data_IF_366463618946
#
_entry.id   IF_366463618946
#
_cell.length_a   1.000
_cell.length_b   1.000
_cell.length_c   1.000
_cell.angle_alpha   90.00
_cell.angle_beta   90.00
_cell.angle_gamma   90.00
#
_symmetry.space_group_name_H-M   'P 1'
#
loop_
_entity.id
_entity.type
_entity.pdbx_description
1 polymer ?
#
# COMPACT_ATOMS: atom_id res chain seq x y z
N UNK A 1 63.04 -12.50 -56.19
CA UNK A 1 64.49 -13.50 -57.15
C UNK A 1 62.81 -14.58 -57.06
N UNK A 2 62.69 -14.93 -58.42
CA UNK A 2 63.00 -14.31 -59.88
C UNK A 2 62.53 -15.25 -60.71
N UNK A 3 62.34 -14.83 -61.68
CA UNK A 3 62.20 -15.44 -63.01
C UNK A 3 61.11 -15.96 -63.47
N UNK A 4 60.63 -16.02 -64.30
CA UNK A 4 60.55 -15.20 -65.62
C UNK A 4 61.00 -16.33 -66.76
N UNK A 5 60.27 -16.38 -67.94
CA UNK A 5 60.79 -16.82 -69.12
C UNK A 5 60.94 -18.50 -69.52
N UNK A 6 60.21 -19.11 -70.67
CA UNK A 6 60.94 -19.21 -71.83
C UNK A 6 60.31 -19.93 -72.56
N UNK A 7 59.72 -19.60 -73.73
CA UNK A 7 60.08 -20.02 -75.01
C UNK A 7 59.65 -21.64 -75.21
N UNK A 8 58.70 -21.76 -76.51
CA UNK A 8 59.03 -22.16 -77.65
C UNK A 8 59.56 -23.57 -78.74
N UNK A 9 58.27 -23.99 -79.13
CA UNK A 9 59.00 -25.15 -80.09
C UNK A 9 57.90 -24.98 -81.56
N UNK A 10 58.50 -25.09 -82.67
CA UNK A 10 58.60 -24.97 -83.71
C UNK A 10 57.27 -25.45 -84.92
N UNK A 11 57.15 -24.37 -85.76
CA UNK A 11 56.33 -24.47 -87.37
C UNK A 11 57.75 -25.08 -87.72
N UNK A 12 56.98 -26.23 -88.98
CA UNK A 12 57.75 -26.08 -90.31
C UNK A 12 56.40 -26.38 -91.37
N UNK A 13 56.50 -25.94 -92.78
CA UNK A 13 57.46 -25.23 -93.63
C UNK A 13 56.45 -24.61 -94.91
N UNK A 14 57.04 -23.85 -95.52
CA UNK A 14 56.73 -23.08 -96.66
C UNK A 14 56.03 -23.58 -98.23
N UNK A 15 55.44 -23.26 -98.72
CA UNK A 15 54.09 -22.72 -100.17
C UNK A 15 54.90 -23.32 -101.57
N UNK A 16 54.01 -23.94 -102.33
CA UNK A 16 54.21 -22.69 -103.65
C UNK A 16 52.53 -22.48 -104.01
N UNK A 17 52.40 -21.23 -104.81
CA UNK A 17 51.51 -21.04 -105.15
C UNK A 17 51.12 -21.28 -107.07
N UNK A 18 50.60 -20.53 -107.84
CA UNK A 18 48.95 -20.05 -107.69
C UNK A 18 48.52 -20.56 -109.05
N UNK A 19 46.88 -21.02 -108.77
CA UNK A 19 46.00 -20.72 -110.45
C UNK A 19 44.73 -19.96 -109.91
N UNK A 20 44.43 -18.63 -110.76
CA UNK A 20 43.17 -18.34 -111.35
C UNK A 20 42.43 -18.70 -111.65
N UNK A 21 40.64 -18.71 -112.24
CA UNK A 21 39.89 -18.40 -111.31
C UNK A 21 38.57 -19.20 -111.43
N UNK A 22 37.59 -18.91 -110.57
CA UNK A 22 35.78 -19.00 -111.20
C UNK A 22 35.54 -18.21 -110.07
N UNK A 23 35.14 -17.32 -110.31
CA UNK A 23 33.22 -16.84 -110.07
C UNK A 23 32.56 -17.76 -110.68
N UNK A 24 31.16 -17.88 -110.16
CA UNK A 24 30.06 -17.05 -108.78
C UNK A 24 29.79 -18.38 -108.28
N UNK A 25 28.83 -17.75 -107.19
CA UNK A 25 27.55 -18.14 -106.82
C UNK A 25 26.91 -17.41 -105.78
N UNK A 26 26.02 -16.17 -105.91
CA UNK A 26 25.33 -15.83 -104.96
C UNK A 26 24.18 -17.03 -104.61
N UNK A 27 24.28 -17.51 -103.67
CA UNK A 27 23.11 -18.63 -103.40
C UNK A 27 21.83 -17.85 -103.29
N UNK A 28 20.97 -17.89 -103.96
CA UNK A 28 19.55 -17.26 -104.04
C UNK A 28 18.72 -16.94 -102.49
N UNK A 29 18.36 -15.62 -102.21
CA UNK A 29 17.39 -15.88 -101.28
C UNK A 29 16.19 -16.97 -100.79
N UNK A 30 16.07 -17.31 -100.15
CA UNK A 30 15.17 -18.06 -99.70
C UNK A 30 13.74 -17.90 -100.18
N UNK A 31 13.31 -18.41 -100.85
CA UNK A 31 11.59 -18.09 -101.10
C UNK A 31 10.60 -18.08 -100.34
N UNK A 32 10.60 -17.03 -99.37
CA UNK A 32 9.51 -17.03 -98.56
C UNK A 32 8.36 -17.34 -99.12
N UNK A 33 7.61 -18.71 -98.96
CA UNK A 33 6.52 -19.02 -99.24
C UNK A 33 5.65 -18.56 -98.06
N UNK A 34 4.30 -17.99 -98.51
CA UNK A 34 3.47 -17.07 -97.79
C UNK A 34 2.69 -18.21 -96.84
N UNK A 35 2.92 -19.63 -97.26
CA UNK A 35 2.23 -21.04 -96.76
C UNK A 35 3.10 -20.87 -95.38
N UNK A 36 4.69 -21.11 -95.12
CA UNK A 36 5.31 -21.69 -94.61
C UNK A 36 5.00 -20.37 -93.00
N UNK A 37 5.26 -19.02 -93.27
CA UNK A 37 4.79 -18.42 -92.00
C UNK A 37 3.64 -17.89 -91.84
N UNK A 38 2.56 -18.98 -92.40
CA UNK A 38 1.21 -18.90 -91.43
C UNK A 38 1.40 -19.80 -90.74
N UNK A 39 1.69 -21.22 -91.08
CA UNK A 39 2.07 -22.38 -90.36
C UNK A 39 3.16 -21.98 -88.68
N UNK A 40 3.77 -21.23 -89.28
CA UNK A 40 4.41 -20.88 -87.89
C UNK A 40 4.34 -19.83 -86.93
N UNK A 41 3.37 -19.06 -87.49
CA UNK A 41 2.66 -17.91 -86.88
C UNK A 41 1.66 -18.57 -86.20
N UNK A 42 0.79 -19.65 -86.43
CA UNK A 42 0.01 -20.45 -85.98
C UNK A 42 0.49 -21.16 -84.66
N UNK A 43 1.91 -22.17 -85.34
CA UNK A 43 2.14 -22.44 -84.03
C UNK A 43 3.24 -21.81 -83.01
N UNK A 44 3.38 -20.16 -83.50
CA UNK A 44 3.37 -19.60 -82.08
C UNK A 44 2.52 -19.03 -81.66
N UNK A 45 1.59 -18.96 -82.14
CA UNK A 45 0.15 -18.62 -81.60
C UNK A 45 -0.18 -19.39 -80.50
N UNK A 46 -0.45 -20.86 -80.65
CA UNK A 46 -0.75 -21.97 -80.00
C UNK A 46 0.04 -22.26 -79.03
N UNK A 47 1.18 -22.20 -79.09
CA UNK A 47 2.76 -22.00 -78.02
C UNK A 47 2.34 -21.31 -76.91
N UNK A 48 1.88 -19.87 -77.53
CA UNK A 48 1.53 -18.60 -76.64
C UNK A 48 0.25 -18.63 -76.07
N UNK A 49 -0.70 -19.67 -76.43
CA UNK A 49 -1.91 -19.92 -75.94
C UNK A 49 -1.96 -20.96 -74.64
N UNK A 50 -0.60 -22.01 -75.35
CA UNK A 50 -0.26 -22.83 -74.12
C UNK A 50 0.46 -22.23 -72.89
N UNK A 51 1.29 -21.08 -72.68
CA UNK A 51 1.56 -20.80 -72.37
C UNK A 51 1.21 -19.79 -71.08
N UNK A 52 -0.20 -18.72 -72.26
CA UNK A 52 -1.03 -18.39 -71.13
C UNK A 52 -2.00 -19.20 -69.92
N UNK A 53 -2.68 -20.37 -70.68
CA UNK A 53 -3.52 -20.88 -69.98
C UNK A 53 -2.46 -22.08 -68.45
N UNK A 54 -1.31 -22.21 -69.30
CA UNK A 54 -0.19 -22.43 -68.05
C UNK A 54 -0.04 -21.34 -66.64
N UNK A 55 -0.14 -20.02 -67.23
CA UNK A 55 0.47 -19.09 -66.43
C UNK A 55 -1.60 -18.96 -65.87
N UNK A 56 -2.67 -18.90 -66.40
CA UNK A 56 -3.65 -18.92 -65.76
C UNK A 56 -3.61 -20.09 -64.37
N UNK A 57 -3.36 -21.37 -64.53
CA UNK A 57 -3.27 -22.60 -63.69
C UNK A 57 -2.46 -22.70 -62.39
N UNK A 58 -1.34 -21.64 -63.01
CA UNK A 58 -0.65 -20.80 -61.89
C UNK A 58 -1.36 -19.67 -60.76
N UNK A 59 -1.64 -19.38 -61.78
CA UNK A 59 -2.59 -18.20 -61.03
C UNK A 59 -3.46 -18.65 -60.30
N UNK A 60 -4.81 -19.45 -60.50
CA UNK A 60 -5.24 -20.27 -60.05
C UNK A 60 -5.27 -21.00 -58.80
N UNK A 61 -3.88 -21.85 -59.18
CA UNK A 61 -3.22 -22.24 -57.59
C UNK A 61 -3.00 -21.82 -56.80
N UNK A 62 -1.91 -20.34 -56.71
CA UNK A 62 -1.11 -19.69 -56.09
C UNK A 62 -2.60 -18.48 -55.13
N UNK A 63 -3.50 -18.30 -56.56
CA UNK A 63 -5.03 -17.77 -55.45
C UNK A 63 -5.77 -19.02 -55.02
N UNK A 64 -5.55 -20.13 -55.17
CA UNK A 64 -6.24 -20.62 -53.93
C UNK A 64 -5.53 -21.30 -52.76
N UNK A 65 -4.35 -21.27 -52.80
CA UNK A 65 -2.96 -21.20 -51.63
C UNK A 65 -3.11 -20.33 -50.73
N UNK A 66 -3.17 -19.03 -51.24
CA UNK A 66 -3.13 -17.88 -50.53
C UNK A 66 -4.48 -17.61 -49.72
N UNK A 67 -5.64 -17.98 -50.13
CA UNK A 67 -6.56 -18.02 -49.72
C UNK A 67 -7.26 -19.16 -48.85
N UNK A 68 -6.58 -20.06 -48.62
CA UNK A 68 -6.60 -21.30 -47.63
C UNK A 68 -5.18 -21.12 -46.20
N UNK A 69 -4.72 -20.33 -46.89
CA UNK A 69 -3.33 -19.80 -45.84
C UNK A 69 -4.08 -18.61 -45.37
N UNK A 70 -4.34 -17.38 -45.60
CA UNK A 70 -5.41 -16.50 -45.17
C UNK A 70 -6.38 -16.88 -44.66
N UNK A 71 -7.16 -17.91 -44.36
CA UNK A 71 -8.23 -18.42 -43.85
C UNK A 71 -7.94 -18.96 -42.87
N UNK A 72 -6.90 -20.13 -42.80
CA UNK A 72 -6.24 -20.34 -41.44
C UNK A 72 -5.57 -19.50 -40.48
N UNK A 73 -5.38 -18.31 -40.74
CA UNK A 73 -4.58 -17.94 -40.06
C UNK A 73 -5.59 -16.53 -39.20
N UNK A 74 -6.63 -16.48 -40.04
CA UNK A 74 -7.97 -15.66 -39.33
C UNK A 74 -8.37 -16.64 -38.58
N UNK A 75 -8.92 -17.79 -38.73
CA UNK A 75 -9.12 -18.76 -37.67
C UNK A 75 -8.47 -19.12 -36.58
N UNK A 76 -6.96 -18.96 -37.12
CA UNK A 76 -6.31 -19.16 -35.48
C UNK A 76 -6.60 -17.51 -34.68
N UNK A 77 -6.30 -16.42 -35.35
CA UNK A 77 -6.32 -15.37 -35.15
C UNK A 77 -7.73 -15.05 -34.39
N UNK A 78 -9.20 -15.51 -34.41
CA UNK A 78 -10.49 -15.61 -34.49
C UNK A 78 -10.20 -16.33 -32.86
N UNK A 79 -9.54 -17.36 -32.91
CA UNK A 79 -9.52 -18.44 -32.00
C UNK A 79 -8.96 -17.39 -30.72
N UNK A 80 -8.05 -16.84 -31.02
CA UNK A 80 -7.13 -16.59 -29.78
C UNK A 80 -7.75 -15.47 -29.10
N UNK A 81 -8.33 -14.51 -29.87
CA UNK A 81 -9.31 -13.06 -29.45
C UNK A 81 -10.42 -13.69 -28.65
N UNK A 82 -11.34 -14.99 -29.19
CA UNK A 82 -12.30 -15.76 -28.28
C UNK A 82 -11.63 -16.20 -27.01
N UNK A 83 -10.60 -16.60 -26.92
CA UNK A 83 -9.44 -17.36 -26.02
C UNK A 83 -9.23 -15.86 -24.87
N UNK A 84 -8.81 -14.78 -25.30
CA UNK A 84 -8.79 -13.72 -24.58
C UNK A 84 -9.97 -13.27 -24.24
N UNK A 85 -11.00 -13.26 -24.85
CA UNK A 85 -12.18 -13.08 -23.98
C UNK A 85 -12.94 -13.57 -22.81
N UNK A 86 -12.40 -14.74 -23.31
CA UNK A 86 -13.06 -15.97 -22.11
C UNK A 86 -11.45 -15.67 -21.16
N UNK A 87 -10.66 -14.97 -21.33
CA UNK A 87 -9.39 -14.95 -19.80
C UNK A 87 -8.17 -15.90 -19.78
N UNK A 88 -8.37 -16.78 -21.30
CA UNK A 88 -6.84 -17.63 -21.45
C UNK A 88 -5.98 -16.45 -22.16
N UNK A 89 -5.03 -16.13 -20.98
CA UNK A 89 -4.41 -15.30 -21.70
C UNK A 89 -2.84 -15.47 -21.51
N UNK A 90 -2.61 -16.50 -21.21
CA UNK A 90 -1.13 -17.29 -21.40
C UNK A 90 -0.39 -17.90 -22.60
N UNK A 91 -1.52 -17.61 -23.75
CA UNK A 91 -0.57 -18.41 -25.06
C UNK A 91 -0.47 -16.97 -26.33
N UNK A 92 0.54 -16.76 -26.52
CA UNK A 92 0.82 -16.04 -27.53
C UNK A 92 0.51 -16.66 -28.92
N UNK A 93 0.16 -15.76 -29.50
CA UNK A 93 -0.23 -16.19 -31.35
C UNK A 93 1.05 -16.05 -32.07
N UNK A 94 1.20 -17.54 -32.54
CA UNK A 94 2.92 -17.48 -33.20
C UNK A 94 2.33 -17.31 -34.70
N UNK A 95 2.03 -16.60 -35.26
CA UNK A 95 1.47 -16.27 -36.94
C UNK A 95 2.33 -15.60 -37.40
N UNK A 96 2.95 -15.89 -38.34
CA UNK A 96 3.97 -15.15 -39.06
C UNK A 96 3.09 -14.62 -40.39
N UNK A 97 2.34 -13.49 -40.34
CA UNK A 97 1.57 -12.73 -41.10
C UNK A 97 2.65 -12.05 -41.19
N UNK A 98 2.43 -11.09 -42.64
CA UNK A 98 3.16 -10.03 -43.16
C UNK A 98 2.03 -9.08 -43.24
N UNK A 99 2.05 -7.92 -43.68
CA UNK A 99 1.37 -6.66 -43.90
C UNK A 99 0.21 -6.88 -42.54
N UNK A 100 -1.10 -6.37 -42.59
CA UNK A 100 -1.68 -5.97 -42.21
C UNK A 100 -2.13 -6.80 -40.76
N UNK A 101 -2.60 -7.89 -41.64
CA UNK A 101 -2.62 -9.09 -40.63
C UNK A 101 -1.31 -9.12 -39.56
N UNK A 102 -0.07 -9.15 -39.93
CA UNK A 102 0.72 -9.10 -38.78
C UNK A 102 0.82 -7.90 -37.86
N UNK A 103 0.28 -7.06 -38.50
CA UNK A 103 0.56 -5.59 -37.91
C UNK A 103 -0.82 -5.87 -36.64
N UNK A 104 -1.91 -6.78 -36.97
CA UNK A 104 -2.98 -6.75 -36.11
C UNK A 104 -2.10 -8.30 -34.92
N UNK A 105 -1.82 -8.87 -35.78
CA UNK A 105 -1.11 -10.15 -34.51
C UNK A 105 -0.42 -9.72 -33.34
N UNK A 106 0.69 -8.69 -33.58
CA UNK A 106 1.72 -7.69 -32.89
C UNK A 106 0.98 -7.17 -32.14
N UNK A 107 -0.28 -6.52 -32.19
CA UNK A 107 -1.05 -5.87 -31.79
C UNK A 107 -2.05 -6.68 -30.29
N UNK A 108 -2.76 -7.95 -30.99
CA UNK A 108 -3.40 -8.74 -30.30
C UNK A 108 -1.97 -9.23 -29.22
N UNK A 109 -0.74 -9.60 -29.46
CA UNK A 109 0.15 -10.17 -28.68
C UNK A 109 0.17 -9.13 -27.43
N UNK A 110 0.30 -7.91 -28.19
CA UNK A 110 0.61 -6.41 -27.04
C UNK A 110 0.13 -6.26 -25.90
N UNK A 111 -1.48 -7.01 -26.54
CA UNK A 111 -2.85 -6.72 -25.53
C UNK A 111 -2.96 -7.92 -24.07
N UNK A 112 -2.47 -8.83 -25.09
CA UNK A 112 -2.08 -10.52 -24.33
C UNK A 112 -1.46 -10.10 -23.11
N UNK A 113 0.29 -9.61 -23.57
CA UNK A 113 0.57 -9.23 -22.46
C UNK A 113 0.26 -8.33 -21.61
N UNK A 114 -0.34 -7.36 -22.21
CA UNK A 114 -1.11 -5.91 -21.26
C UNK A 114 -1.46 -6.64 -19.90
N UNK A 115 -2.85 -7.36 -20.89
CA UNK A 115 -4.01 -8.35 -20.41
C UNK A 115 -2.94 -9.21 -18.63
N UNK A 116 -2.02 -9.90 -19.16
CA UNK A 116 -1.20 -11.10 -18.04
C UNK A 116 -0.90 -10.09 -17.10
N UNK A 117 -0.41 -8.78 -17.38
CA UNK A 117 0.27 -8.23 -16.20
C UNK A 117 -0.74 -7.83 -15.13
N UNK A 118 -2.02 -7.15 -16.04
CA UNK A 118 -2.96 -6.70 -15.19
C UNK A 118 -3.43 -8.49 -14.38
N UNK A 119 -3.43 -9.09 -14.64
CA UNK A 119 -4.16 -10.75 -13.88
C UNK A 119 -3.52 -10.61 -12.89
N UNK A 120 -1.94 -10.43 -12.85
CA UNK A 120 -0.88 -10.59 -11.42
C UNK A 120 -1.42 -9.44 -10.65
N UNK A 121 -1.31 -8.10 -11.44
CA UNK A 121 -1.31 -7.14 -10.58
C UNK A 121 -3.13 -6.94 -9.78
N UNK A 122 -3.81 -7.39 -10.36
CA UNK A 122 -5.73 -7.49 -10.00
C UNK A 122 -5.13 -8.66 -8.64
N UNK A 123 -4.85 -9.63 -8.71
CA UNK A 123 -4.50 -10.68 -7.95
C UNK A 123 -3.87 -10.46 -7.08
N UNK A 124 -3.12 -10.07 -7.11
CA UNK A 124 -2.34 -9.37 -5.77
C UNK A 124 -2.64 -8.29 -4.98
N UNK A 125 -3.42 -7.63 -6.02
CA UNK A 125 -4.18 -6.01 -4.83
C UNK A 125 -5.03 -6.93 -4.60
N UNK A 126 -5.48 -7.88 -5.19
CA UNK A 126 -7.25 -8.63 -4.20
C UNK A 126 -7.27 -9.26 -2.82
N UNK A 127 -5.83 -9.86 -2.53
CA UNK A 127 -5.58 -10.53 -2.01
C UNK A 127 -5.03 -9.51 -0.75
N UNK A 128 -5.03 -8.34 -1.08
CA UNK A 128 -4.33 -7.65 0.23
C UNK A 128 -5.76 -6.61 0.72
N UNK A 129 -6.85 -6.29 -0.33
CA UNK A 129 -8.08 -5.71 0.17
C UNK A 129 -8.31 -6.22 1.33
N UNK A 130 -8.62 -7.48 1.49
CA UNK A 130 -9.41 -8.17 2.70
C UNK A 130 -8.26 -8.11 3.84
N UNK A 131 -6.66 -8.18 3.68
CA UNK A 131 -6.11 -8.11 4.72
C UNK A 131 -6.16 -6.22 5.14
N UNK A 132 -6.06 -5.57 4.40
CA UNK A 132 -6.51 -4.18 4.80
C UNK A 132 -8.07 -3.94 5.53
N UNK A 133 -8.88 -4.60 5.09
CA UNK A 133 -10.56 -4.47 6.55
C UNK A 133 -10.03 -5.33 7.16
N UNK A 134 -9.25 -6.69 7.60
CA UNK A 134 -8.98 -6.70 8.77
C UNK A 134 -7.99 -6.07 9.56
N UNK A 135 -7.04 -5.19 9.00
CA UNK A 135 -5.80 -4.65 9.86
C UNK A 135 -6.84 -3.66 10.41
N UNK A 136 -7.54 -2.95 9.89
CA UNK A 136 -8.69 -1.76 10.67
C UNK A 136 -9.75 -2.45 11.52
N UNK A 137 -10.19 -3.33 11.38
CA UNK A 137 -11.10 -4.06 11.94
C UNK A 137 -10.45 -4.53 13.66
N UNK A 138 -8.94 -4.79 13.71
CA UNK A 138 -8.26 -5.01 14.52
C UNK A 138 -8.01 -4.04 14.92
N UNK A 139 -7.99 -2.65 14.71
CA UNK A 139 -7.34 -1.44 14.82
C UNK A 139 -8.94 -0.88 16.07
N UNK A 140 -10.25 -1.37 15.50
CA UNK A 140 -11.19 -0.72 16.10
C UNK A 140 -11.34 -1.63 17.00
N UNK A 141 -11.38 -2.60 17.05
CA UNK A 141 -11.24 -3.94 18.49
C UNK A 141 -10.64 -3.09 19.77
N UNK A 142 -9.34 -3.25 19.10
CA UNK A 142 -8.29 -2.57 19.81
C UNK A 142 -8.23 -1.38 20.60
N UNK A 143 -9.22 -0.30 19.72
CA UNK A 143 -9.64 1.21 20.15
C UNK A 143 -10.21 0.68 21.41
N UNK A 144 -11.71 -0.16 21.12
CA UNK A 144 -13.18 -0.40 21.75
C UNK A 144 -12.37 -0.84 23.40
N UNK A 145 -11.30 -2.01 22.98
CA UNK A 145 -11.13 -2.60 24.40
C UNK A 145 -10.10 -1.90 25.17
N UNK A 146 -9.34 -0.69 24.64
CA UNK A 146 -8.45 0.23 25.14
C UNK A 146 -9.64 1.36 25.90
N UNK A 147 -10.36 1.79 25.51
CA UNK A 147 -11.22 2.58 25.63
C UNK A 147 -12.50 2.32 26.87
N UNK A 148 -12.66 0.56 26.93
CA UNK A 148 -13.28 0.18 28.14
C UNK A 148 -12.48 0.36 29.27
N UNK A 149 -11.20 -0.43 29.25
CA UNK A 149 -10.64 -0.02 29.78
C UNK A 149 -10.08 0.77 31.03
N UNK A 150 -9.70 1.76 29.88
CA UNK A 150 -10.05 3.42 30.69
C UNK A 150 -11.75 3.91 30.89
N UNK A 151 -12.22 3.09 30.93
CA UNK A 151 -13.83 3.36 31.50
C UNK A 151 -13.81 2.96 32.52
N UNK A 152 -13.51 1.52 33.02
CA UNK A 152 -13.88 0.61 34.13
C UNK A 152 -12.42 1.22 35.19
N UNK A 153 -11.24 1.60 34.69
CA UNK A 153 -10.40 2.26 35.67
C UNK A 153 -10.86 3.53 35.91
N UNK A 154 -11.47 4.58 35.10
CA UNK A 154 -11.97 5.60 35.93
C UNK A 154 -13.31 5.49 37.20
N UNK A 155 -13.97 4.28 36.89
CA UNK A 155 -15.36 4.16 37.67
C UNK A 155 -14.20 3.69 38.66
N UNK A 156 -13.45 2.91 38.98
CA UNK A 156 -12.57 2.36 40.45
C UNK A 156 -11.45 3.66 41.05
N UNK A 157 -11.37 4.91 40.05
CA UNK A 157 -10.88 5.94 40.59
C UNK A 157 -11.05 6.83 41.11
N UNK A 158 -12.91 7.23 40.56
CA UNK A 158 -14.01 7.56 41.27
C UNK A 158 -14.46 7.23 42.30
N UNK A 159 -15.23 6.06 42.67
CA UNK A 159 -15.13 5.49 43.91
C UNK A 159 -14.04 5.49 44.86
N UNK A 160 -13.31 5.06 44.92
CA UNK A 160 -11.80 5.57 45.66
C UNK A 160 -11.49 7.21 46.05
N UNK A 161 -11.99 7.91 44.96
CA UNK A 161 -11.58 9.35 45.35
C UNK A 161 -12.90 9.98 46.43
N UNK A 162 -14.02 9.50 46.00
CA UNK A 162 -15.32 9.43 47.12
C UNK A 162 -15.51 8.96 48.42
N UNK A 163 -14.57 7.78 48.58
CA UNK A 163 -14.25 6.95 49.97
C UNK A 163 -13.59 8.05 50.69
N UNK A 164 -11.73 8.45 49.56
CA UNK A 164 -11.08 9.11 50.50
C UNK A 164 -11.41 10.81 50.86
N UNK A 165 -12.72 11.31 50.03
CA UNK A 165 -13.59 12.42 50.31
C UNK A 165 -14.30 12.29 51.97
N UNK A 166 -15.13 11.32 51.61
CA UNK A 166 -16.19 11.01 52.42
C UNK A 166 -15.29 10.78 54.38
N UNK A 167 -13.92 10.03 53.95
CA UNK A 167 -13.24 9.67 55.45
C UNK A 167 -12.58 11.29 55.46
N UNK A 168 -11.68 11.98 54.84
CA UNK A 168 -11.33 13.08 55.12
C UNK A 168 -12.51 14.23 55.51
N UNK A 169 -13.65 14.29 55.04
CA UNK A 169 -14.81 15.17 55.23
C UNK A 169 -15.30 14.14 56.97
N UNK A 170 -15.24 12.84 57.11
CA UNK A 170 -15.27 12.50 58.71
C UNK A 170 -14.20 13.46 59.64
N UNK A 171 -13.20 12.94 59.09
CA UNK A 171 -11.68 13.45 60.08
C UNK A 171 -12.16 14.85 60.50
N UNK A 172 -12.79 16.04 59.52
CA UNK A 172 -12.00 17.37 59.37
C UNK A 172 -13.32 17.61 60.47
N UNK A 173 -14.39 16.74 60.42
CA UNK A 173 -15.43 17.12 61.16
C UNK A 173 -15.27 16.78 62.71
N UNK A 174 -14.31 15.80 63.00
CA UNK A 174 -13.83 15.16 64.48
C UNK A 174 -13.10 16.29 65.00
N UNK A 175 -12.02 16.78 63.94
CA UNK A 175 -11.08 17.58 64.05
C UNK A 175 -11.65 19.01 64.89
N UNK A 176 -12.94 19.71 64.01
CA UNK A 176 -13.68 20.19 64.67
C UNK A 176 -14.05 20.60 65.65
N UNK A 177 -14.99 19.53 65.54
CA UNK A 177 -15.64 19.16 67.62
C UNK A 177 -14.64 18.85 68.50
N UNK A 178 -13.21 18.71 68.30
CA UNK A 178 -12.41 18.39 69.45
C UNK A 178 -11.59 20.36 69.55
N UNK A 179 -11.53 20.77 68.57
CA UNK A 179 -11.01 22.03 68.35
C UNK A 179 -11.99 22.91 69.15
N UNK A 180 -13.27 22.67 69.03
CA UNK A 180 -14.37 23.52 69.69
C UNK A 180 -14.33 23.15 71.45
N UNK A 181 -14.15 22.12 71.40
CA UNK A 181 -14.75 21.16 72.79
C UNK A 181 -12.66 21.95 73.49
N UNK A 182 -11.88 21.86 72.82
CA UNK A 182 -10.83 22.43 73.52
C UNK A 182 -10.70 24.18 73.72
N UNK A 183 -11.32 25.18 73.46
CA UNK A 183 -11.62 26.59 73.13
C UNK A 183 -12.64 26.53 74.11
N UNK A 184 -13.60 25.90 74.62
CA UNK A 184 -14.71 25.97 75.54
C UNK A 184 -13.95 25.17 77.07
N UNK A 185 -13.05 24.50 77.06
CA UNK A 185 -12.46 24.18 77.63
C UNK A 185 -11.07 25.40 78.63
N UNK A 186 -10.73 26.27 77.78
CA UNK A 186 -9.32 27.18 77.69
C UNK A 186 -10.47 28.18 78.06
N UNK A 187 -11.90 28.59 77.77
CA UNK A 187 -12.43 29.33 78.28
C UNK A 187 -13.13 29.45 79.18
N UNK A 188 -13.52 28.32 79.98
CA UNK A 188 -14.09 28.11 81.17
C UNK A 188 -12.72 27.93 82.33
N UNK A 189 -11.64 27.30 81.80
CA UNK A 189 -10.26 27.78 82.53
C UNK A 189 -9.89 28.87 82.91
N UNK A 190 -10.24 30.34 82.18
CA UNK A 190 -9.73 31.32 82.23
C UNK A 190 -10.92 32.22 83.12
N UNK A 191 -12.38 31.63 83.14
CA UNK A 191 -13.19 31.91 84.11
C UNK A 191 -12.71 31.77 85.44
N UNK A 192 -12.53 30.41 85.47
CA UNK A 192 -11.90 30.15 86.85
C UNK A 192 -11.06 30.68 87.68
N UNK A 193 -9.83 31.31 86.66
CA UNK A 193 -8.65 31.86 87.28
C UNK A 193 -8.97 32.96 87.56
N UNK A 194 -10.13 33.78 86.83
CA UNK A 194 -10.81 35.04 87.08
C UNK A 194 -11.52 34.69 88.71
N UNK A 195 -12.37 33.71 88.78
CA UNK A 195 -13.03 34.13 90.11
C UNK A 195 -12.00 33.70 91.01
N UNK A 196 -10.77 33.08 90.47
CA UNK A 196 -9.28 32.69 91.85
C UNK A 196 -9.19 34.17 92.04
N UNK A 197 -9.04 35.24 91.48
CA UNK A 197 -8.67 36.07 91.48
C UNK A 197 -8.76 37.47 92.17
N UNK A 198 -10.06 37.39 91.71
CA UNK A 198 -11.63 37.94 92.95
C UNK A 198 -11.50 37.18 94.18
N UNK A 199 -10.47 36.27 95.14
CA UNK A 199 -10.76 36.10 96.13
C UNK A 199 -11.85 35.18 96.49
N UNK A 200 -12.59 34.06 95.56
CA UNK A 200 -13.34 33.35 95.72
C UNK A 200 -12.91 31.96 96.98
N UNK A 201 -13.57 31.44 97.10
CA UNK A 201 -13.77 30.22 97.95
C UNK A 201 -12.37 29.16 97.28
N UNK A 202 -11.54 28.88 98.11
CA UNK A 202 -10.82 27.52 97.54
C UNK A 202 -11.21 26.41 96.99
N UNK A 203 -12.19 26.12 98.15
CA UNK A 203 -12.58 24.95 98.28
C UNK A 203 -13.85 24.65 97.50
N UNK A 204 -14.91 25.32 97.16
CA UNK A 204 -15.74 25.75 96.40
C UNK A 204 -15.24 25.94 95.13
N UNK A 205 -14.36 26.42 94.40
CA UNK A 205 -13.61 26.38 93.31
C UNK A 205 -13.09 24.87 93.24
N UNK A 206 -12.52 24.76 93.82
CA UNK A 206 -12.01 22.95 93.42
C UNK A 206 -12.63 22.11 92.95
N UNK A 207 -14.08 21.97 93.71
CA UNK A 207 -14.86 21.23 93.42
C UNK A 207 -15.60 21.44 92.20
N UNK A 208 -15.85 22.94 92.14
CA UNK A 208 -16.13 23.21 90.67
C UNK A 208 -15.47 22.77 89.44
N UNK A 209 -14.45 22.70 89.69
CA UNK A 209 -12.88 22.52 89.06
C UNK A 209 -13.19 21.27 88.58
N UNK A 210 -13.40 20.22 89.69
CA UNK A 210 -13.16 18.33 89.30
C UNK A 210 -14.70 18.06 88.73
N UNK A 211 -15.20 19.03 88.90
CA UNK A 211 -16.60 18.81 88.05
C UNK A 211 -16.71 18.92 86.78
N UNK A 212 -16.18 19.91 86.76
CA UNK A 212 -15.97 20.56 85.32
C UNK A 212 -15.15 19.60 84.03
N UNK A 213 -13.89 19.61 84.79
CA UNK A 213 -12.31 18.45 84.03
C UNK A 213 -13.50 16.92 84.02
N UNK A 214 -14.22 16.28 85.02
CA UNK A 214 -14.77 15.20 85.04
C UNK A 214 -15.79 15.16 83.80
N UNK A 215 -16.97 15.77 83.92
CA UNK A 215 -17.92 16.79 82.36
C UNK A 215 -16.70 16.31 81.27
N UNK A 216 -15.71 17.32 81.16
CA UNK A 216 -15.17 17.85 79.68
C UNK A 216 -14.67 16.13 79.31
N UNK A 217 -14.62 15.33 79.99
CA UNK A 217 -13.26 14.31 79.79
C UNK A 217 -14.58 13.16 79.60
N UNK A 218 -15.26 12.87 79.82
CA UNK A 218 -16.98 12.24 79.37
C UNK A 218 -17.34 12.48 78.32
N UNK A 219 -17.36 14.07 78.07
CA UNK A 219 -17.87 14.75 76.71
C UNK A 219 -16.93 14.52 75.65
N UNK A 220 -15.64 14.64 75.60
CA UNK A 220 -14.49 14.43 74.88
C UNK A 220 -14.79 13.92 73.67
N UNK A 221 -15.09 14.33 72.26
CA UNK A 221 -15.04 13.23 71.22
C UNK A 221 -13.75 12.32 71.11
N UNK A 222 -14.00 10.88 71.14
CA UNK A 222 -12.39 10.09 70.41
C UNK A 222 -11.68 10.73 69.76
N UNK A 223 -10.59 10.40 69.35
CA UNK A 223 -9.64 11.30 68.34
C UNK A 223 -10.34 10.72 67.40
N UNK A 224 -9.47 11.98 66.30
CA UNK A 224 -9.87 12.29 65.01
C UNK A 224 -9.69 10.65 64.13
N UNK A 225 -10.59 10.28 63.23
CA UNK A 225 -10.83 9.03 62.71
C UNK A 225 -9.46 8.40 62.07
N UNK A 226 -9.23 7.77 62.02
CA UNK A 226 -7.83 7.27 61.47
C UNK A 226 -7.64 7.77 59.81
N UNK A 227 -6.72 8.90 59.83
CA UNK A 227 -5.90 9.46 58.46
C UNK A 227 -5.46 8.09 57.89
N UNK A 228 -4.92 6.89 58.61
CA UNK A 228 -4.27 6.25 57.63
C UNK A 228 -5.29 5.78 56.37
N UNK A 229 -6.76 5.03 57.24
CA UNK A 229 -7.55 5.35 56.36
C UNK A 229 -7.68 5.77 54.77
N UNK A 230 -7.27 6.91 55.26
CA UNK A 230 -7.05 7.53 53.98
C UNK A 230 -6.16 7.33 52.59
N UNK A 231 -5.18 6.57 53.39
CA UNK A 231 -4.27 6.29 52.52
C UNK A 231 -4.41 5.26 51.34
N UNK A 232 -5.57 4.27 51.92
CA UNK A 232 -5.25 3.61 51.04
C UNK A 232 -6.23 3.89 49.24
N UNK A 233 -7.17 4.64 49.38
CA UNK A 233 -8.16 5.18 48.66
C UNK A 233 -7.26 5.96 47.83
N UNK A 234 -6.18 6.76 48.64
CA UNK A 234 -5.50 8.02 47.99
C UNK A 234 -4.02 7.02 47.07
N UNK A 235 -3.40 5.98 47.06
CA UNK A 235 -2.63 5.30 46.58
C UNK A 235 -3.45 4.52 45.65
N UNK A 236 -4.91 4.05 45.38
CA UNK A 236 -5.69 3.30 44.64
C UNK A 236 -5.81 4.54 43.64
N UNK A 237 -6.65 5.44 43.52
CA UNK A 237 -6.37 6.89 42.91
C UNK A 237 -5.24 7.24 41.95
N UNK A 238 -4.07 7.30 42.30
CA UNK A 238 -2.69 7.46 42.17
C UNK A 238 -2.64 6.41 41.28
N UNK A 239 -2.40 4.78 41.60
CA UNK A 239 -2.20 3.60 40.81
C UNK A 239 -2.71 3.60 39.89
N UNK A 240 -4.47 3.50 39.79
CA UNK A 240 -5.50 3.87 38.46
C UNK A 240 -5.44 5.16 37.59
N UNK A 241 -4.65 6.48 38.01
CA UNK A 241 -4.49 7.26 37.42
C UNK A 241 -3.00 6.87 36.27
N UNK A 242 -1.93 6.40 36.64
CA UNK A 242 -0.90 5.95 36.00
C UNK A 242 -1.60 4.77 35.17
N UNK A 243 -2.30 4.08 35.63
CA UNK A 243 -2.51 2.94 34.67
C UNK A 243 -3.08 3.48 33.53
N UNK A 244 -4.15 4.64 33.56
CA UNK A 244 -4.76 5.02 32.79
C UNK A 244 -4.08 5.45 31.44
N UNK A 245 -3.23 6.34 32.07
CA UNK A 245 -2.17 6.98 30.96
C UNK A 245 -1.18 6.06 30.38
N UNK A 246 -0.96 5.31 31.39
CA UNK A 246 -0.63 3.67 30.23
C UNK A 246 -1.28 3.25 28.94
N UNK A 247 -2.52 3.38 29.84
CA UNK A 247 -3.63 2.70 28.93
C UNK A 247 -3.64 3.18 27.63
N UNK A 248 -3.86 4.61 27.86
CA UNK A 248 -3.80 5.88 26.85
C UNK A 248 -2.62 5.58 25.72
N UNK A 249 -1.69 5.02 25.79
CA UNK A 249 -0.82 4.55 25.11
C UNK A 249 -0.90 4.15 23.33
N UNK A 250 -2.11 3.16 23.75
CA UNK A 250 -3.10 2.70 22.48
C UNK A 250 -3.03 3.49 21.45
N UNK A 251 -2.79 5.14 21.89
CA UNK A 251 -3.31 6.35 20.32
C UNK A 251 -1.80 6.17 19.84
N UNK A 252 -0.51 6.21 19.99
CA UNK A 252 0.64 6.03 19.55
C UNK A 252 0.36 4.34 18.92
N UNK A 253 0.07 3.40 19.48
CA UNK A 253 -0.08 2.00 18.52
C UNK A 253 -1.39 2.20 17.20
N UNK A 254 -2.22 3.12 17.65
CA UNK A 254 -3.82 3.46 16.79
C UNK A 254 -3.40 3.65 15.31
N UNK A 255 -2.36 5.18 15.96
CA UNK A 255 -1.53 6.07 14.98
C UNK A 255 -0.89 5.05 13.51
N UNK A 256 0.13 4.54 14.69
CA UNK A 256 1.12 3.49 13.75
C UNK A 256 0.74 2.43 13.01
N UNK A 257 -0.51 2.07 13.05
CA UNK A 257 -1.56 0.76 12.77
C UNK A 257 -2.29 1.42 11.32
N UNK A 258 -2.35 2.83 11.76
CA UNK A 258 -3.38 3.69 10.77
C UNK A 258 -2.04 4.25 9.61
N UNK A 259 -1.45 4.54 9.87
CA UNK A 259 -0.46 5.11 9.03
C UNK A 259 0.41 3.86 7.97
N UNK A 260 0.45 2.62 8.57
CA UNK A 260 1.10 1.56 7.80
C UNK A 260 -0.36 0.89 6.69
N UNK A 261 -1.62 0.94 7.42
CA UNK A 261 -3.09 0.97 6.54
C UNK A 261 -2.93 1.81 5.38
N UNK A 262 -2.81 3.39 5.24
CA UNK A 262 -2.71 4.34 4.73
C UNK A 262 -1.41 4.29 3.71
N UNK A 263 -0.65 3.64 4.16
CA UNK A 263 0.78 3.37 2.98
C UNK A 263 0.35 2.13 2.07
N UNK A 264 -0.18 1.42 2.54
CA UNK A 264 -0.64 0.30 2.01
C UNK A 264 -1.78 0.37 0.62
N UNK A 265 -2.56 1.60 1.23
CA UNK A 265 -3.75 2.08 0.16
C UNK A 265 -3.22 2.79 -0.83
N UNK A 266 -2.12 3.95 -0.30
CA UNK A 266 -1.34 4.12 -1.62
C UNK A 266 -0.82 3.27 -2.45
N UNK A 267 -0.13 2.21 -2.08
CA UNK A 267 0.54 1.49 -2.78
C UNK A 267 -0.89 0.54 -3.83
N UNK A 268 -1.97 0.63 -3.33
CA UNK A 268 -2.83 -0.24 -3.98
C UNK A 268 -3.38 0.76 -4.74
N UNK A 269 -3.63 2.29 -4.59
CA UNK A 269 -3.86 3.07 -5.25
C UNK A 269 -2.64 3.68 -6.91
N UNK A 270 -1.60 3.24 -6.60
CA UNK A 270 -0.64 3.36 -7.66
C UNK A 270 -0.27 1.88 -8.82
N UNK A 271 -0.60 0.77 -7.76
CA UNK A 271 -1.19 -0.45 -9.06
C UNK A 271 -2.37 -0.22 -9.67
N UNK A 272 -3.68 0.21 -9.12
CA UNK A 272 -4.67 0.55 -10.34
C UNK A 272 -4.55 1.73 -11.29
N UNK A 273 -3.53 2.99 -10.38
CA UNK A 273 -2.83 3.69 -11.55
C UNK A 273 -2.07 3.34 -12.79
N UNK A 274 -1.36 2.11 -12.50
CA UNK A 274 -0.49 1.86 -13.59
C UNK A 274 -1.51 0.68 -14.35
N UNK A 275 -2.85 -0.36 -13.79
CA UNK A 275 -3.58 -0.63 -14.84
C UNK A 275 -4.44 0.06 -15.53
N UNK A 276 -5.32 1.48 -15.12
CA UNK A 276 -5.47 1.75 -15.98
C UNK A 276 -4.78 2.57 -17.13
N UNK A 277 -3.21 2.91 -17.07
CA UNK A 277 -2.54 3.48 -17.39
C UNK A 277 -2.36 2.14 -19.28
N UNK A 278 -1.90 1.16 -18.70
CA UNK A 278 -2.01 -0.12 -19.42
C UNK A 278 -2.92 -0.44 -20.68
N UNK A 279 -4.57 0.25 -20.40
CA UNK A 279 -5.31 -0.28 -20.55
C UNK A 279 -5.74 1.36 -21.55
N UNK A 280 -4.61 2.24 -21.82
CA UNK A 280 -4.17 3.65 -22.60
C UNK A 280 -6.26 4.20 -22.30
N UNK A 281 -6.88 4.06 -21.13
CA UNK A 281 -7.94 4.95 -20.71
C UNK A 281 -7.63 5.75 -19.92
N UNK A 282 -6.59 6.74 -21.20
CA UNK A 282 -6.47 8.02 -20.78
C UNK A 282 -7.88 8.96 -21.80
N UNK A 283 -8.96 8.78 -21.06
CA UNK A 283 -10.14 9.23 -21.55
C UNK A 283 -11.24 9.70 -20.20
N UNK A 284 -10.90 9.42 -18.71
CA UNK A 284 -10.86 10.44 -17.46
C UNK A 284 -10.34 11.61 -17.48
N UNK A 285 -9.74 12.70 -18.77
CA UNK A 285 -9.17 13.49 -18.40
C UNK A 285 -10.63 14.34 -18.77
N UNK A 286 -11.88 14.53 -17.87
CA UNK A 286 -13.14 14.99 -17.35
C UNK A 286 -13.45 15.16 -15.84
N UNK A 287 -12.39 15.80 -15.40
CA UNK A 287 -12.19 16.56 -14.11
C UNK A 287 -12.61 16.32 -12.91
N UNK A 288 -12.06 15.04 -12.77
CA UNK A 288 -11.54 14.42 -11.34
C UNK A 288 -9.93 14.45 -11.67
N UNK A 289 -9.56 15.69 -10.79
CA UNK A 289 -8.14 15.42 -9.68
C UNK A 289 -8.27 14.21 -9.04
N UNK A 290 -7.44 13.35 -8.68
CA UNK A 290 -7.49 12.51 -7.89
C UNK A 290 -7.18 12.99 -6.44
N UNK A 291 -7.11 14.21 -6.40
CA UNK A 291 -7.44 14.44 -5.11
C UNK A 291 -8.98 15.11 -4.13
N UNK A 292 -9.95 15.40 -5.25
CA UNK A 292 -11.10 15.51 -5.13
C UNK A 292 -12.20 14.43 -4.69
N UNK A 293 -11.66 13.16 -5.39
CA UNK A 293 -12.78 12.20 -4.92
C UNK A 293 -12.90 11.76 -3.54
N UNK A 294 -11.63 11.88 -2.80
CA UNK A 294 -11.01 11.42 -1.42
C UNK A 294 -11.54 12.58 -0.89
N UNK A 295 -11.01 14.18 -0.94
CA UNK A 295 -11.48 15.22 0.06
C UNK A 295 -12.72 15.84 0.16
N UNK A 296 -13.68 14.79 -0.44
CA UNK A 296 -15.03 15.36 0.37
C UNK A 296 -15.50 14.20 1.24
N UNK A 297 -14.96 13.54 1.84
CA UNK A 297 -15.11 12.65 2.96
C UNK A 297 -13.81 13.12 4.13
N UNK A 298 -13.07 13.62 3.70
CA UNK A 298 -12.11 14.64 4.87
C UNK A 298 -13.53 15.83 5.66
N UNK A 299 -14.46 15.31 6.06
CA UNK A 299 -15.10 16.61 7.22
C UNK A 299 -14.25 16.97 8.17
N UNK A 300 -13.04 17.44 7.98
CA UNK A 300 -13.13 19.35 8.59
C UNK A 300 -12.90 19.01 10.04
N UNK A 301 -12.43 18.01 11.02
CA UNK A 301 -12.95 18.36 12.12
C UNK A 301 -11.65 17.33 12.56
N UNK A 302 -10.78 16.52 11.90
CA UNK A 302 -9.51 15.67 12.71
C UNK A 302 -8.23 15.79 12.28
N UNK A 303 -8.26 16.70 10.76
CA UNK A 303 -7.01 17.18 10.25
C UNK A 303 -6.03 18.17 11.65
N UNK A 304 -6.83 19.18 12.34
CA UNK A 304 -6.09 20.04 13.07
C UNK A 304 -5.57 19.23 14.33
N UNK A 305 -6.60 18.33 14.50
CA UNK A 305 -5.66 17.87 15.72
C UNK A 305 -4.29 17.21 16.50
N UNK A 306 -3.80 16.92 14.79
CA UNK A 306 -2.25 16.15 14.58
C UNK A 306 -1.42 16.95 14.23
N UNK A 307 -1.63 18.24 14.23
CA UNK A 307 -0.80 19.21 13.79
C UNK A 307 -0.19 20.48 15.26
N UNK A 308 -1.09 20.19 16.30
CA UNK A 308 -0.38 20.98 17.15
C UNK A 308 0.49 20.36 18.52
N UNK A 309 0.93 19.09 17.91
CA UNK A 309 1.66 18.07 18.93
C UNK A 309 3.44 17.27 18.18
N UNK A 310 3.46 17.92 17.56
CA UNK A 310 4.63 17.91 16.31
C UNK A 310 6.19 18.15 17.33
N UNK A 311 6.10 18.44 18.08
CA UNK A 311 7.50 19.02 19.10
C UNK A 311 7.39 18.29 20.55
N UNK A 312 7.64 16.73 20.07
CA UNK A 312 7.60 16.41 21.72
C UNK A 312 8.67 14.97 21.26
N UNK A 313 10.14 15.03 20.80
CA UNK A 313 10.92 13.55 21.46
C UNK A 313 11.18 12.96 19.94
N UNK A 314 11.71 13.00 19.07
CA UNK A 314 12.89 12.05 18.56
C UNK A 314 14.46 11.76 18.59
N UNK A 315 14.38 11.54 20.26
CA UNK A 315 15.02 10.81 20.85
C UNK A 315 14.73 9.80 21.80
N UNK A 316 13.78 9.10 21.49
CA UNK A 316 13.75 7.15 21.80
C UNK A 316 14.88 6.61 21.53
N UNK A 317 15.99 6.81 22.32
CA UNK A 317 17.30 5.99 22.87
C UNK A 317 17.04 4.89 23.01
N UNK A 318 17.07 3.71 22.39
CA UNK A 318 16.70 2.15 22.41
C UNK A 318 17.02 1.58 23.63
N UNK A 319 15.70 0.54 23.91
CA UNK A 319 15.98 -0.10 25.17
C UNK A 319 17.62 -0.69 25.30
N UNK A 320 18.11 -1.29 23.87
CA UNK A 320 19.23 -2.14 23.47
C UNK A 320 20.27 -0.95 23.63
N UNK A 321 20.50 0.67 23.40
CA UNK A 321 21.32 1.75 23.63
C UNK A 321 21.55 1.65 25.40
N UNK A 322 20.62 1.54 26.14
CA UNK A 322 20.63 1.86 27.39
C UNK A 322 21.30 0.73 28.18
N UNK A 323 20.79 -0.53 27.66
CA UNK A 323 21.29 -1.97 28.38
C UNK A 323 23.13 -2.09 27.89
N UNK A 324 23.25 -1.12 26.47
CA UNK A 324 24.24 -1.35 26.29
C UNK A 324 25.67 -0.27 27.22
N UNK A 325 24.94 0.66 27.44
CA UNK A 325 25.83 1.89 27.54
C UNK A 325 25.76 1.26 29.55
N UNK A 326 24.64 0.40 30.55
CA UNK A 326 25.06 0.29 31.49
C UNK A 326 25.60 -1.06 31.20
N UNK A 327 26.18 -2.16 30.73
CA UNK A 327 27.25 -2.73 30.60
C UNK A 327 28.55 -2.92 30.34
N UNK A 328 28.71 -1.30 29.61
CA UNK A 328 29.62 -0.67 29.66
C UNK A 328 30.59 0.28 30.61
N UNK A 329 29.51 0.31 31.36
CA UNK A 329 29.90 0.78 32.68
C UNK A 329 30.32 0.07 33.92
N UNK A 330 30.13 -1.01 34.14
CA UNK A 330 30.39 -2.15 35.03
C UNK A 330 31.70 -3.21 34.69
N UNK A 331 32.93 -2.32 33.58
CA UNK A 331 34.23 -2.79 33.22
C UNK A 331 34.78 -2.10 33.78
#
# INVERSE_FOLDING_TARGET
MDNQEALNAPEPAPEPAPEPPAEPIVEPAEDIQPEGLLKEFRARNEALDTRLNTLLDLVQTIRSEIRLESQTELQRLAKAAEDMANGKIFQQIDIQAKGELGALVQSINSTLLNLQQLDSSVKHQSTQVPELAAQLDAITADTERATQTVMNRLDVLMAASDEAQATIKASVKVLQAVQASQAAFHAQMDGFMQKASQGADPAQLAQEILEFVFEHQMKTPPPAGDLDACLQPLATISDEAFEILNTLQFQDITRQKVEKVVLLLKQFKEGLGRLLAIFNIQGFEGQVSPEGIFERRSTATQERIFETTLEADDKKESVDDIIAQFKKNQG
#
